data_IF_091872984452
#
_entry.id   IF_091872984452
#
_cell.length_a   1.000
_cell.length_b   1.000
_cell.length_c   1.000
_cell.angle_alpha   90.00
_cell.angle_beta   90.00
_cell.angle_gamma   90.00
#
_symmetry.space_group_name_H-M   'P 1'
#
loop_
_entity.id
_entity.type
_entity.pdbx_description
1 polymer ?
#
# COMPACT_ATOMS: atom_id res chain seq x y z
N UNK A 1 2.46 2.19 -21.85
CA UNK A 1 1.10 1.61 -22.87
C UNK A 1 1.35 1.86 -24.34
N UNK A 2 1.25 0.77 -24.87
CA UNK A 2 1.10 0.74 -26.11
C UNK A 2 0.29 0.69 -26.68
N UNK A 3 0.13 1.43 -27.59
CA UNK A 3 -0.71 1.54 -28.67
C UNK A 3 -0.44 1.07 -29.66
N UNK A 4 -1.42 -0.26 -30.23
CA UNK A 4 -1.07 -0.68 -31.67
C UNK A 4 -1.34 -0.23 -32.77
N UNK A 5 -0.50 0.61 -33.17
CA UNK A 5 -0.89 1.59 -34.54
C UNK A 5 -1.80 0.97 -35.82
N UNK A 6 -1.08 -0.71 -35.46
CA UNK A 6 -1.88 -1.56 -36.77
C UNK A 6 -3.39 -1.33 -36.62
N UNK A 7 -4.19 -0.89 -35.64
CA UNK A 7 -5.58 -0.58 -35.61
C UNK A 7 -6.37 0.99 -36.35
N UNK A 8 -4.98 1.91 -36.66
CA UNK A 8 -5.39 2.97 -37.74
C UNK A 8 -4.73 3.09 -39.07
N UNK A 9 -4.09 1.59 -39.60
CA UNK A 9 -3.72 1.69 -40.66
C UNK A 9 -5.70 1.09 -41.89
N UNK A 10 -5.96 1.98 -42.43
CA UNK A 10 -6.72 1.99 -42.79
C UNK A 10 -6.85 0.75 -44.39
N UNK A 11 -5.96 0.35 -44.80
CA UNK A 11 -5.62 -0.63 -45.34
C UNK A 11 -5.49 -2.66 -45.35
N UNK A 12 -5.43 -2.49 -43.80
CA UNK A 12 -5.15 -3.79 -42.94
C UNK A 12 -6.07 -4.20 -41.76
N UNK A 13 -6.95 -3.39 -40.89
CA UNK A 13 -7.52 -3.56 -40.21
C UNK A 13 -8.82 -4.54 -40.69
N UNK A 14 -9.20 -5.70 -39.67
CA UNK A 14 -10.39 -5.79 -40.45
C UNK A 14 -11.58 -5.01 -39.72
N UNK A 15 -12.48 -4.80 -41.09
CA UNK A 15 -13.32 -4.06 -40.88
C UNK A 15 -14.50 -4.92 -40.53
N UNK A 16 -15.39 -4.28 -39.56
CA UNK A 16 -16.38 -5.24 -39.28
C UNK A 16 -17.58 -4.47 -39.62
N UNK A 17 -18.64 -5.26 -39.85
CA UNK A 17 -20.08 -4.79 -41.20
C UNK A 17 -20.70 -3.76 -39.71
N UNK A 18 -20.79 -2.78 -40.96
CA UNK A 18 -21.12 -1.77 -40.05
C UNK A 18 -20.30 -0.60 -39.94
N UNK A 19 -18.67 -0.50 -40.38
CA UNK A 19 -17.50 0.19 -40.15
C UNK A 19 -17.19 0.46 -38.70
N UNK A 20 -17.26 -0.74 -37.72
CA UNK A 20 -16.57 -0.70 -36.27
C UNK A 20 -15.61 -0.69 -36.45
N UNK A 21 -15.19 0.36 -35.76
CA UNK A 21 -13.49 0.13 -35.24
C UNK A 21 -13.42 -0.12 -34.02
N UNK A 22 -12.31 -0.38 -33.36
CA UNK A 22 -11.92 -0.72 -31.76
C UNK A 22 -10.11 0.00 -31.46
N UNK A 23 -10.19 -0.05 -30.26
CA UNK A 23 -9.31 0.22 -29.99
C UNK A 23 -8.68 -0.81 -28.61
N UNK A 24 -7.35 -1.52 -28.23
CA UNK A 24 -7.42 -2.12 -27.42
C UNK A 24 -5.80 -1.45 -26.49
N UNK A 25 -5.56 -1.94 -25.35
CA UNK A 25 -4.26 -1.66 -24.66
C UNK A 25 -3.86 -2.73 -24.08
N UNK A 26 -2.37 -2.65 -23.61
CA UNK A 26 -1.90 -3.86 -23.05
C UNK A 26 -1.24 -3.02 -22.31
N UNK A 27 -1.26 -3.43 -21.05
CA UNK A 27 0.02 -3.47 -19.56
C UNK A 27 0.77 -4.07 -19.40
N UNK A 28 1.92 -3.85 -19.41
CA UNK A 28 2.98 -4.77 -19.10
C UNK A 28 3.91 -3.88 -17.95
N UNK A 29 3.86 -4.27 -16.46
CA UNK A 29 4.72 -3.72 -15.20
C UNK A 29 4.47 -4.79 -14.01
N UNK A 30 5.88 -4.60 -13.52
CA UNK A 30 5.69 -5.13 -12.19
C UNK A 30 4.09 -5.13 -11.26
N UNK A 31 3.49 -6.06 -10.43
CA UNK A 31 2.57 -5.98 -10.02
C UNK A 31 2.56 -5.07 -8.78
N UNK A 32 3.42 -4.75 -7.90
CA UNK A 32 4.30 -3.71 -7.04
C UNK A 32 4.73 -2.45 -7.79
N UNK A 33 4.41 -2.37 -8.66
CA UNK A 33 5.27 -0.94 -9.48
C UNK A 33 3.94 0.31 -9.45
N UNK A 34 3.22 -0.24 -8.45
CA UNK A 34 1.72 0.82 -8.48
C UNK A 34 1.08 0.70 -7.06
N UNK A 35 -0.04 1.66 -6.85
CA UNK A 35 -0.95 1.55 -5.95
C UNK A 35 -1.30 0.36 -6.10
N UNK A 36 -0.79 -0.93 -4.70
CA UNK A 36 -1.18 -2.41 -4.78
C UNK A 36 -1.30 -2.46 -3.39
N UNK A 37 -1.52 -3.92 -3.31
CA UNK A 37 -1.85 -4.88 -1.92
C UNK A 37 -0.79 -5.74 -2.52
N UNK A 38 0.13 -6.11 -1.41
CA UNK A 38 1.04 -7.13 -0.73
C UNK A 38 0.31 -8.39 -0.71
N UNK A 39 0.12 -9.57 -1.07
CA UNK A 39 -0.12 -10.92 -0.41
C UNK A 39 0.49 -11.09 0.44
N UNK A 40 0.25 -11.90 1.73
CA UNK A 40 0.99 -11.88 2.93
C UNK A 40 1.80 -13.12 2.41
N UNK A 41 2.36 -13.90 1.16
CA UNK A 41 3.89 -14.70 0.93
C UNK A 41 4.45 -13.76 0.42
N UNK A 42 4.41 -12.16 -0.10
CA UNK A 42 5.26 -11.42 -0.50
C UNK A 42 6.56 -11.50 0.55
N UNK A 43 6.84 -11.47 1.52
CA UNK A 43 8.05 -11.54 2.00
C UNK A 43 8.31 -12.68 3.40
N UNK A 44 9.08 -12.53 3.41
CA UNK A 44 9.51 -13.81 4.70
C UNK A 44 10.48 -13.79 5.04
N UNK A 45 11.31 -14.25 6.28
CA UNK A 45 12.91 -14.65 6.72
C UNK A 45 12.14 -16.47 7.62
N UNK A 46 13.71 -17.05 7.54
CA UNK A 46 13.83 -18.16 8.04
C UNK A 46 12.58 -19.33 7.15
N UNK A 47 12.96 -19.39 5.82
CA UNK A 47 12.62 -19.75 5.06
C UNK A 47 10.99 -20.58 5.30
N UNK A 48 9.96 -19.59 5.75
CA UNK A 48 8.50 -19.87 5.95
C UNK A 48 7.97 -18.27 5.64
N UNK A 49 7.05 -18.08 5.03
CA UNK A 49 5.83 -17.29 4.67
C UNK A 49 4.89 -17.08 5.77
N UNK A 50 4.00 -16.61 5.72
CA UNK A 50 2.69 -16.32 6.51
C UNK A 50 2.26 -17.85 6.73
N UNK A 51 1.65 -17.92 8.11
CA UNK A 51 0.78 -19.15 8.28
C UNK A 51 2.20 -20.17 8.70
N UNK A 52 3.56 -20.42 8.70
CA UNK A 52 4.23 -21.22 8.41
C UNK A 52 4.38 -22.20 7.39
N UNK A 53 3.90 -22.02 6.19
CA UNK A 53 4.14 -22.29 4.91
C UNK A 53 5.60 -22.29 4.61
N UNK A 54 5.98 -23.61 3.93
CA UNK A 54 7.27 -23.34 3.00
C UNK A 54 7.24 -22.19 2.18
N UNK A 55 8.48 -21.53 2.65
CA UNK A 55 8.87 -20.74 1.21
C UNK A 55 9.01 -21.25 -0.08
N UNK A 56 9.29 -22.41 -0.42
CA UNK A 56 9.58 -22.84 -1.47
C UNK A 56 8.00 -23.20 -2.44
N UNK A 57 6.84 -22.52 -1.86
CA UNK A 57 5.61 -22.61 -2.34
C UNK A 57 5.43 -21.50 -3.02
N UNK A 58 6.72 -20.34 -3.07
CA UNK A 58 6.61 -19.44 -3.63
C UNK A 58 7.26 -19.56 -5.42
N UNK A 59 7.86 -20.52 -5.37
CA UNK A 59 8.18 -20.94 -6.92
C UNK A 59 7.78 -21.06 -8.00
N UNK A 60 7.43 -20.65 -8.65
CA UNK A 60 6.56 -20.46 -9.69
C UNK A 60 5.02 -19.90 -9.80
N UNK A 61 5.04 -18.99 -8.95
CA UNK A 61 4.19 -18.25 -8.28
C UNK A 61 3.53 -19.10 -6.77
N UNK A 62 2.74 -17.83 -6.09
CA UNK A 62 2.41 -18.41 -4.59
C UNK A 62 1.23 -19.59 -4.79
N UNK A 63 1.45 -20.88 -4.22
CA UNK A 63 0.40 -21.84 -4.19
C UNK A 63 -0.45 -21.36 -3.02
N UNK A 64 0.52 -20.18 -1.74
CA UNK A 64 -0.60 -20.19 -0.73
C UNK A 64 -0.01 -19.05 -0.40
N UNK A 65 -0.75 -18.41 0.55
CA UNK A 65 -0.59 -16.82 0.74
C UNK A 65 -0.80 -15.46 -0.61
N UNK A 66 -1.20 -15.89 -1.35
CA UNK A 66 -1.09 -15.06 -2.79
C UNK A 66 -2.13 -13.93 -2.73
N UNK A 67 -2.25 -13.09 -3.57
CA UNK A 67 -3.46 -11.81 -3.20
C UNK A 67 -4.57 -12.58 -4.18
N UNK A 68 -4.81 -13.62 -4.59
CA UNK A 68 -6.01 -14.00 -5.56
C UNK A 68 -6.91 -14.24 -3.82
N UNK A 69 -6.81 -14.53 -2.75
CA UNK A 69 -8.24 -15.02 -1.76
C UNK A 69 -8.51 -13.21 -1.01
N UNK A 70 -7.84 -12.27 -1.31
CA UNK A 70 -7.71 -10.79 -1.04
C UNK A 70 -8.46 -10.44 -1.79
N UNK A 71 -8.27 -10.36 -3.11
CA UNK A 71 -9.39 -10.04 -4.26
C UNK A 71 -10.76 -10.79 -4.65
N UNK A 72 -10.82 -11.70 -3.98
CA UNK A 72 -11.52 -12.61 -4.60
C UNK A 72 -12.60 -12.30 -2.96
N UNK A 73 -12.85 -11.79 -1.79
CA UNK A 73 -13.12 -10.99 -0.53
C UNK A 73 -13.53 -10.00 -0.77
N UNK A 74 -12.64 -8.98 -1.08
CA UNK A 74 -12.35 -7.35 -1.17
C UNK A 74 -11.74 -7.05 -0.19
N UNK A 75 -11.62 -5.58 0.48
CA UNK A 75 -11.66 -4.87 1.33
C UNK A 75 -12.67 -4.16 1.48
N UNK A 76 -13.21 -4.01 2.52
CA UNK A 76 -14.12 -3.45 3.19
C UNK A 76 -14.23 -3.12 4.43
N UNK A 77 -14.02 -1.70 5.41
CA UNK A 77 -14.10 -1.15 6.70
C UNK A 77 -13.83 0.19 6.91
N UNK A 78 -13.70 0.66 8.05
CA UNK A 78 -13.47 1.89 9.04
C UNK A 78 -12.44 1.81 8.22
N UNK A 79 -11.83 2.61 7.32
CA UNK A 79 -10.47 3.41 7.37
C UNK A 79 -10.72 4.87 7.86
N UNK A 80 -9.22 4.95 8.61
CA UNK A 80 -8.69 6.73 9.68
C UNK A 80 -7.67 6.84 8.80
N UNK A 81 -7.51 8.02 8.13
CA UNK A 81 -6.31 8.44 7.85
C UNK A 81 -5.47 9.09 9.11
N UNK A 82 -4.48 9.24 8.90
CA UNK A 82 -3.56 9.69 10.31
C UNK A 82 -2.59 10.37 9.18
N UNK A 83 -2.90 12.17 9.24
CA UNK A 83 -1.80 12.57 8.71
C UNK A 83 -0.78 13.17 9.32
N UNK A 84 0.37 12.58 9.39
CA UNK A 84 1.69 12.46 9.94
C UNK A 84 2.32 13.81 9.77
N UNK A 85 2.02 14.22 8.34
CA UNK A 85 3.20 14.91 7.97
C UNK A 85 2.31 16.63 8.19
N UNK A 86 1.54 16.53 8.40
CA UNK A 86 0.47 17.71 8.76
C UNK A 86 0.69 17.96 10.42
N UNK A 87 0.34 16.62 11.36
CA UNK A 87 0.23 16.52 12.66
C UNK A 87 1.76 16.99 13.04
N UNK A 88 2.99 16.69 12.32
CA UNK A 88 4.35 17.20 12.84
C UNK A 88 4.37 18.65 11.66
N UNK A 89 3.07 19.45 11.55
CA UNK A 89 3.49 20.46 10.74
C UNK A 89 4.32 20.88 9.59
N UNK A 90 4.66 19.85 9.27
CA UNK A 90 5.40 19.59 7.53
C UNK A 90 4.55 19.38 6.59
N UNK A 91 4.98 19.78 5.23
CA UNK A 91 4.67 19.34 4.14
C UNK A 91 4.82 17.87 3.42
N UNK A 92 6.00 17.12 4.36
CA UNK A 92 6.04 16.13 3.82
C UNK A 92 6.97 16.01 5.49
N UNK A 93 6.92 14.83 5.62
CA UNK A 93 8.28 13.78 6.02
C UNK A 93 9.30 13.85 5.43
N UNK A 94 10.88 13.85 6.61
CA UNK A 94 12.37 14.14 6.05
C UNK A 94 12.62 12.44 5.78
N UNK A 95 13.69 12.39 4.69
CA UNK A 95 14.00 11.21 4.60
C UNK A 95 14.51 10.47 5.50
N UNK A 96 13.87 9.14 5.79
CA UNK A 96 14.13 8.29 7.35
C UNK A 96 14.04 8.47 8.60
N UNK A 97 12.52 9.38 8.45
CA UNK A 97 12.48 9.95 10.04
C UNK A 97 11.31 8.96 10.26
N UNK A 98 11.38 8.76 11.22
CA UNK A 98 9.99 7.52 12.23
C UNK A 98 9.39 8.07 13.15
N UNK A 99 8.44 7.26 13.45
CA UNK A 99 7.16 7.19 14.31
C UNK A 99 6.66 6.03 14.35
N UNK A 100 5.87 5.98 15.56
CA UNK A 100 5.21 4.66 16.55
C UNK A 100 3.97 4.76 16.80
N UNK A 101 3.76 3.77 17.17
CA UNK A 101 2.25 3.45 17.31
C UNK A 101 1.65 5.01 18.29
N UNK A 102 2.18 5.07 19.35
CA UNK A 102 2.24 6.21 20.49
C UNK A 102 2.00 7.40 19.41
N UNK A 103 3.16 8.41 18.12
CA UNK A 103 2.79 8.95 17.57
C UNK A 103 1.56 8.77 16.53
N UNK A 104 1.19 7.85 16.30
CA UNK A 104 -0.45 6.94 15.74
C UNK A 104 -1.22 8.00 16.58
N UNK A 105 -1.42 7.45 17.65
CA UNK A 105 -2.63 7.71 18.72
C UNK A 105 -2.67 9.70 18.92
N UNK A 106 -1.38 9.83 18.69
CA UNK A 106 -1.49 11.37 19.04
C UNK A 106 -1.85 12.04 17.79
N UNK A 107 -1.95 11.36 16.69
CA UNK A 107 -2.18 12.26 15.17
C UNK A 107 -3.63 11.88 15.57
N UNK A 108 -4.09 10.78 15.66
CA UNK A 108 -5.95 10.75 16.17
C UNK A 108 -6.32 11.55 16.32
N UNK A 109 -5.92 11.84 17.97
CA UNK A 109 -6.60 12.04 19.12
C UNK A 109 -6.30 13.98 18.39
N UNK A 110 -5.48 14.27 17.78
CA UNK A 110 -5.48 15.81 17.34
C UNK A 110 -6.35 16.08 16.25
N UNK A 111 -6.73 15.01 15.42
CA UNK A 111 -7.78 14.85 14.51
C UNK A 111 -9.04 15.06 14.78
N UNK A 112 -9.26 14.70 16.08
CA UNK A 112 -10.20 14.53 17.09
C UNK A 112 -11.27 13.26 16.54
N UNK A 113 -10.65 11.92 16.91
CA UNK A 113 -10.66 10.70 16.38
C UNK A 113 -9.94 9.54 17.35
N UNK A 114 -10.57 8.40 17.35
CA UNK A 114 -9.83 7.25 18.10
C UNK A 114 -9.63 6.34 16.75
N UNK A 115 -8.51 5.61 17.11
CA UNK A 115 -8.01 3.88 16.10
C UNK A 115 -8.75 3.00 17.29
N UNK A 116 -9.67 2.46 16.57
CA UNK A 116 -10.47 1.29 16.92
C UNK A 116 -9.97 -0.19 16.25
N UNK A 117 -10.49 -1.13 16.61
CA UNK A 117 -10.27 -2.24 16.62
C UNK A 117 -10.70 -2.75 14.91
N UNK A 118 -9.96 -3.16 14.26
CA UNK A 118 -10.12 -3.36 12.57
C UNK A 118 -10.59 -2.36 11.62
N UNK A 119 -9.84 -1.34 12.73
CA UNK A 119 -9.75 -0.14 11.77
C UNK A 119 -8.71 -0.89 10.49
N UNK A 120 -8.90 0.05 9.43
CA UNK A 120 -7.65 0.22 8.01
C UNK A 120 -6.88 1.37 8.47
N UNK A 121 -6.00 1.28 9.03
CA UNK A 121 -4.92 2.64 9.03
C UNK A 121 -4.59 3.17 7.49
N UNK A 122 -4.71 4.51 7.10
CA UNK A 122 -3.94 4.80 6.65
C UNK A 122 -3.46 6.24 7.03
N UNK A 123 -2.29 5.96 6.82
CA UNK A 123 -1.14 6.89 7.35
C UNK A 123 -0.53 8.02 5.68
N UNK A 124 -0.51 9.01 6.18
CA UNK A 124 0.10 9.91 5.01
C UNK A 124 1.31 10.79 5.51
N UNK A 125 2.25 10.07 4.89
CA UNK A 125 3.85 11.18 4.94
C UNK A 125 4.13 12.12 4.38
N UNK A 126 3.73 12.29 2.98
CA UNK A 126 4.00 12.67 1.68
C UNK A 126 4.92 12.49 0.96
N UNK A 127 5.73 11.40 1.20
CA UNK A 127 6.57 11.32 0.57
C UNK A 127 6.67 10.65 -0.49
N UNK A 128 5.41 10.23 -1.34
CA UNK A 128 5.35 10.40 -2.30
C UNK A 128 5.03 11.35 -3.08
N UNK A 129 5.18 12.63 -3.04
CA UNK A 129 5.49 13.71 -4.13
C UNK A 129 6.56 14.56 -4.02
N UNK A 130 7.40 13.36 -3.03
CA UNK A 130 9.17 13.67 -3.45
C UNK A 130 9.58 13.15 -5.02
N UNK A 131 9.18 12.29 -5.04
CA UNK A 131 9.08 11.22 -6.29
C UNK A 131 8.85 11.99 -7.58
N UNK A 132 7.52 12.45 -7.08
CA UNK A 132 6.91 13.56 -8.34
C UNK A 132 7.68 14.52 -8.91
N UNK A 133 8.24 15.00 -7.34
CA UNK A 133 8.96 16.63 -7.84
C UNK A 133 10.52 16.61 -8.50
N UNK A 134 11.24 15.58 -7.22
CA UNK A 134 12.68 14.94 -7.58
C UNK A 134 13.00 14.22 -9.28
N UNK A 135 11.81 13.47 -9.50
CA UNK A 135 12.20 12.43 -10.21
C UNK A 135 13.24 11.69 -9.65
N UNK A 136 14.03 11.24 -10.94
CA UNK A 136 15.10 10.58 -10.35
C UNK A 136 15.93 10.70 -9.47
N UNK A 137 15.84 11.98 -9.05
CA UNK A 137 16.94 12.31 -7.71
C UNK A 137 16.08 11.93 -6.51
N UNK A 138 14.96 11.63 -6.85
CA UNK A 138 14.08 10.49 -5.26
C UNK A 138 15.14 9.71 -4.43
N UNK A 139 16.11 8.87 -5.62
CA UNK A 139 16.49 7.53 -4.94
C UNK A 139 17.87 8.14 -4.40
N UNK A 140 18.37 8.96 -4.50
CA UNK A 140 19.54 9.21 -3.91
C UNK A 140 19.59 9.62 -2.23
N UNK A 141 20.69 8.62 -1.96
CA UNK A 141 20.36 8.26 -0.68
C UNK A 141 19.23 7.77 0.11
N UNK A 142 18.10 7.25 -1.00
CA UNK A 142 16.44 6.53 -0.88
C UNK A 142 16.48 6.25 0.89
N UNK A 143 15.88 6.60 1.71
CA UNK A 143 15.45 6.20 2.79
C UNK A 143 14.06 6.52 3.27
N UNK A 144 12.89 5.34 3.02
CA UNK A 144 11.68 6.09 3.06
C UNK A 144 11.13 7.00 4.60
N UNK A 145 10.62 7.90 5.28
CA UNK A 145 9.94 8.30 6.40
C UNK A 145 8.95 6.71 6.45
N UNK A 146 8.80 6.22 7.74
CA UNK A 146 7.73 5.14 7.95
C UNK A 146 7.33 4.55 9.92
N UNK A 147 6.99 3.75 9.93
CA UNK A 147 7.11 2.99 10.88
C UNK A 147 8.40 2.57 11.33
N UNK A 148 8.94 3.04 12.95
CA UNK A 148 9.98 1.77 13.09
C UNK A 148 9.52 0.70 14.11
N UNK A 149 10.30 -0.32 14.10
CA UNK A 149 10.07 -1.38 14.93
C UNK A 149 10.04 -1.74 16.45
N UNK A 150 9.24 -1.91 17.16
CA UNK A 150 9.28 -2.19 18.43
C UNK A 150 8.52 -2.88 18.63
N UNK A 151 8.71 -4.10 19.98
CA UNK A 151 7.74 -5.13 20.28
C UNK A 151 6.61 -4.68 20.70
N UNK A 152 6.53 -3.35 21.35
CA UNK A 152 5.51 -2.70 22.35
C UNK A 152 4.43 -2.31 20.53
N UNK A 153 5.19 -1.65 19.23
CA UNK A 153 4.60 -1.44 18.19
C UNK A 153 3.54 -2.62 18.00
N UNK A 154 4.63 -3.78 17.76
CA UNK A 154 3.57 -4.87 17.17
C UNK A 154 2.45 -5.29 17.75
N UNK A 155 2.63 -5.64 19.29
CA UNK A 155 1.53 -5.86 20.36
C UNK A 155 0.30 -4.94 20.03
N UNK A 156 0.81 -3.68 19.94
CA UNK A 156 -0.31 -2.52 19.66
C UNK A 156 -1.09 -3.01 18.03
N UNK A 157 -0.75 -3.25 17.10
CA UNK A 157 -1.27 -3.56 16.17
C UNK A 157 -1.95 -5.10 16.11
N UNK A 158 -1.52 -5.76 16.70
CA UNK A 158 -2.04 -7.44 17.54
C UNK A 158 -3.47 -7.27 17.79
N UNK A 159 -3.10 -5.94 19.30
CA UNK A 159 -4.63 -5.83 20.21
C UNK A 159 -5.78 -4.92 19.72
N UNK A 160 -4.78 -4.42 18.15
CA UNK A 160 -5.95 -3.63 17.52
C UNK A 160 -6.71 -4.44 16.18
N UNK A 161 -6.29 -5.24 16.58
CA UNK A 161 -6.62 -6.30 15.36
C UNK A 161 -6.62 -5.47 13.81
N UNK A 162 -5.26 -4.95 13.36
CA UNK A 162 -5.75 -4.44 12.64
C UNK A 162 -5.47 -5.00 11.05
N UNK A 163 -6.41 -5.20 10.46
CA UNK A 163 -6.13 -5.94 9.10
C UNK A 163 -5.60 -4.93 7.83
N UNK A 164 -5.52 -3.92 7.90
CA UNK A 164 -4.62 -3.69 6.70
C UNK A 164 -4.33 -2.22 6.93
N UNK A 165 -2.58 -2.40 6.79
CA UNK A 165 -1.99 -0.78 6.60
C UNK A 165 -1.68 -0.63 5.52
N UNK A 166 -2.42 0.96 5.19
CA UNK A 166 -1.95 2.15 4.01
C UNK A 166 -1.10 2.81 4.00
N UNK A 167 -0.71 3.33 3.32
CA UNK A 167 0.60 4.35 3.26
C UNK A 167 0.77 4.79 1.68
N UNK A 168 1.63 6.14 1.81
CA UNK A 168 2.07 6.74 0.34
C UNK A 168 3.57 6.25 0.13
N UNK A 169 4.39 5.38 1.12
CA UNK A 169 5.43 5.08 0.63
C UNK A 169 5.82 3.64 0.12
N UNK A 170 7.18 3.10 -0.64
CA UNK A 170 6.86 1.79 -1.30
C UNK A 170 7.20 0.69 0.14
N UNK A 171 7.30 1.10 1.49
CA UNK A 171 7.55 0.34 1.99
C UNK A 171 6.72 0.22 3.59
N UNK A 172 5.70 0.85 3.61
CA UNK A 172 4.72 1.26 4.87
C UNK A 172 5.92 1.52 6.32
N UNK A 173 6.91 1.77 6.24
CA UNK A 173 8.01 1.71 7.14
C UNK A 173 8.85 2.24 7.16
N UNK A 174 10.06 2.61 8.10
CA UNK A 174 11.49 3.03 7.50
C UNK A 174 12.11 2.27 7.04
N UNK A 175 12.65 2.51 5.81
CA UNK A 175 13.33 1.16 4.54
C UNK A 175 14.34 0.26 5.77
N UNK A 176 14.97 0.95 6.39
CA UNK A 176 16.12 0.64 7.22
C UNK A 176 15.92 0.82 8.55
N UNK A 177 15.81 -0.36 9.89
CA UNK A 177 15.55 0.50 10.75
C UNK A 177 16.94 0.97 11.58
N UNK A 178 16.50 2.06 12.48
CA UNK A 178 17.57 2.63 12.97
C UNK A 178 18.54 2.24 14.51
N UNK A 179 17.68 1.19 14.65
CA UNK A 179 18.49 0.39 16.04
C UNK A 179 18.72 -1.01 15.92
N UNK A 180 18.48 -1.88 14.88
CA UNK A 180 19.03 -3.26 14.48
C UNK A 180 19.78 -3.09 13.26
N UNK A 181 19.35 -1.89 12.58
CA UNK A 181 19.52 -1.84 11.41
C UNK A 181 19.26 -3.19 10.26
N UNK A 182 18.57 -3.68 10.93
CA UNK A 182 17.77 -4.63 9.77
C UNK A 182 16.13 -4.14 8.91
N UNK A 183 16.63 -3.94 7.47
CA UNK A 183 15.77 -3.55 6.60
C UNK A 183 14.35 -4.12 6.73
N UNK A 184 13.13 -3.54 6.50
CA UNK A 184 12.23 -3.82 6.37
C UNK A 184 11.22 -4.76 7.61
N UNK A 185 12.17 -4.98 8.89
CA UNK A 185 11.58 -6.14 9.96
C UNK A 185 9.93 -5.62 10.44
N UNK A 186 9.28 -4.75 9.96
CA UNK A 186 7.68 -4.70 10.09
C UNK A 186 6.88 -5.23 8.92
N UNK A 187 7.68 -5.43 7.57
CA UNK A 187 6.95 -6.80 6.81
C UNK A 187 7.20 -8.09 7.23
N UNK A 188 8.04 -8.22 8.14
CA UNK A 188 8.04 -9.79 8.69
C UNK A 188 7.07 -9.27 9.71
N UNK A 189 7.38 -8.80 10.92
CA UNK A 189 6.35 -8.54 12.01
C UNK A 189 4.82 -8.62 11.85
N UNK A 190 4.34 -7.61 10.97
CA UNK A 190 3.00 -7.02 11.09
C UNK A 190 2.73 -8.12 9.58
N UNK A 191 3.09 -8.15 8.38
CA UNK A 191 2.54 -8.64 7.46
C UNK A 191 2.81 -10.65 7.63
N UNK A 192 4.04 -11.23 7.50
CA UNK A 192 4.33 -12.40 7.78
C UNK A 192 3.77 -13.10 9.08
N UNK A 193 3.96 -12.49 10.25
CA UNK A 193 3.53 -12.97 11.55
C UNK A 193 2.15 -12.62 11.94
N UNK A 194 1.48 -11.39 11.55
CA UNK A 194 0.25 -11.36 11.95
C UNK A 194 -0.62 -11.34 11.13
N UNK A 195 -0.05 -11.39 9.73
CA UNK A 195 -1.55 -11.65 8.79
C UNK A 195 -1.75 -9.98 8.23
N UNK A 196 -1.49 -9.12 8.54
CA UNK A 196 -1.76 -7.55 8.43
C UNK A 196 -1.37 -6.97 6.64
N UNK A 197 -2.47 -7.32 5.67
CA UNK A 197 -1.87 -6.80 4.55
C UNK A 197 -1.36 -5.23 4.37
N UNK A 198 -0.62 -5.49 3.27
CA UNK A 198 -0.22 -4.04 3.13
C UNK A 198 -0.38 -3.38 2.09
N UNK A 199 -0.92 -2.10 1.87
CA UNK A 199 -1.06 -1.32 1.00
C UNK A 199 -0.07 -0.36 0.70
N UNK A 200 0.80 0.34 -0.59
CA UNK A 200 1.55 0.63 -0.36
C UNK A 200 1.64 2.20 -2.03
N UNK A 201 2.25 2.98 -1.88
CA UNK A 201 2.46 3.47 -3.21
C UNK A 201 1.14 4.65 -3.16
N UNK A 202 0.44 4.60 -2.58
CA UNK A 202 -1.10 5.20 -2.70
C UNK A 202 -1.68 6.79 -2.80
N UNK A 203 -1.82 7.44 -3.52
CA UNK A 203 -2.00 8.79 -3.88
C UNK A 203 -2.85 9.10 -2.63
N UNK A 204 -1.97 9.95 -1.69
CA UNK A 204 -3.33 10.42 -0.22
C UNK A 204 -3.52 11.78 -0.38
N UNK A 205 -3.09 12.91 -1.50
CA UNK A 205 -3.49 14.39 -1.07
C UNK A 205 -4.52 14.06 -1.17
N UNK A 206 -5.16 14.28 -1.98
CA UNK A 206 -6.64 14.47 -2.25
C UNK A 206 -7.68 14.48 -0.72
N UNK A 207 -7.13 13.08 -0.68
CA UNK A 207 -8.47 12.27 0.93
C UNK A 207 -7.48 13.53 1.70
N UNK A 208 -6.27 14.20 2.03
CA UNK A 208 -5.85 14.61 3.10
C UNK A 208 -6.43 16.10 2.70
N UNK A 209 -6.52 16.64 2.19
CA UNK A 209 -6.93 17.54 1.43
C UNK A 209 -8.68 18.04 1.92
N UNK A 210 -9.32 16.74 1.37
CA UNK A 210 -10.99 16.37 1.70
C UNK A 210 -10.71 16.22 3.42
N UNK A 211 -10.06 15.78 4.22
CA UNK A 211 -10.28 15.12 5.17
C UNK A 211 -9.84 16.53 6.24
N UNK A 212 -8.87 17.53 6.16
CA UNK A 212 -8.68 18.61 6.79
C UNK A 212 -9.58 19.51 6.74
N UNK A 213 -10.67 19.79 5.30
CA UNK A 213 -11.51 20.75 5.20
C UNK A 213 -12.04 20.56 5.90
N UNK A 214 -13.18 19.12 6.12
CA UNK A 214 -14.05 18.97 6.66
C UNK A 214 -14.38 18.49 8.24
N UNK A 215 -12.56 18.09 8.72
CA UNK A 215 -12.27 17.68 9.34
C UNK A 215 -13.12 16.03 9.83
N UNK A 216 -13.38 15.28 8.87
CA UNK A 216 -13.47 14.01 9.28
C UNK A 216 -12.77 13.15 8.70
N UNK A 217 -11.83 12.68 9.23
CA UNK A 217 -11.08 11.29 9.04
C UNK A 217 -11.24 10.27 9.13
N UNK A 218 -12.42 9.98 9.43
CA UNK A 218 -12.73 8.70 9.00
C UNK A 218 -14.12 8.34 8.09
N UNK A 219 -14.09 6.94 6.93
CA UNK A 219 -14.59 6.86 6.37
C UNK A 219 -15.01 5.63 5.77
N UNK A 220 -15.97 5.13 4.85
CA UNK A 220 -15.38 4.00 4.58
C UNK A 220 -14.24 3.51 3.29
N UNK A 221 -13.47 2.72 3.82
CA UNK A 221 -12.74 2.65 2.93
C UNK A 221 -13.42 1.16 1.82
N UNK A 222 -12.70 1.22 0.49
CA UNK A 222 -13.05 -0.18 -0.61
C UNK A 222 -11.89 -0.14 -1.06
N UNK A 223 -11.59 -1.29 -1.35
CA UNK A 223 -10.47 -1.56 -1.95
C UNK A 223 -10.77 -3.18 -2.48
N UNK A 224 -10.52 -3.54 -3.92
CA UNK A 224 -10.29 -4.94 -3.91
C UNK A 224 -9.28 -5.00 -5.35
N UNK A 225 -8.29 -5.46 -4.44
CA UNK A 225 -6.68 -6.01 -6.03
C UNK A 225 -7.60 -7.17 -7.00
N UNK A 226 -6.56 -6.91 -7.99
CA UNK A 226 -6.72 -7.88 -9.03
C UNK A 226 -6.92 -9.27 -8.61
N UNK A 227 -8.10 -10.36 -8.98
CA UNK A 227 -7.61 -11.81 -8.80
C UNK A 227 -6.43 -12.06 -10.07
N UNK A 228 -5.63 -11.72 -9.16
CA UNK A 228 -4.09 -12.23 -9.81
C UNK A 228 -3.65 -13.70 -9.51
N UNK A 229 -3.78 -15.07 -10.24
CA UNK A 229 -3.88 -16.17 -9.63
C UNK A 229 -2.29 -16.21 -9.42
N UNK A 230 -2.32 -17.01 -8.18
CA UNK A 230 -0.61 -17.17 -7.39
C UNK A 230 0.46 -15.98 -7.50
N UNK A 231 -0.34 -14.63 -7.41
CA UNK A 231 0.97 -13.84 -7.70
C UNK A 231 0.63 -13.17 -5.69
N UNK A 232 2.22 -12.87 -5.84
CA UNK A 232 2.96 -11.91 -4.44
C UNK A 232 2.68 -10.37 -4.32
N UNK A 233 1.39 -10.20 -5.36
CA UNK A 233 0.47 -8.59 -5.05
C UNK A 233 -0.43 -8.19 -6.30
N UNK A 234 -0.32 -7.40 -6.30
CA UNK A 234 -1.42 -6.79 -7.54
C UNK A 234 -2.07 -5.05 -7.51
N UNK A 235 -1.91 -4.35 -8.25
CA UNK A 235 -2.48 -3.08 -8.66
C UNK A 235 -3.68 -3.06 -7.66
N UNK A 236 -3.95 -1.93 -7.32
CA UNK A 236 -5.65 -1.42 -6.71
C UNK A 236 -5.60 -0.36 -6.72
N UNK A 237 -7.15 0.10 -6.76
CA UNK A 237 -7.84 1.77 -6.71
C UNK A 237 -8.54 1.92 -6.10
N UNK A 238 -8.04 2.29 -4.65
CA UNK A 238 -9.01 2.38 -3.58
C UNK A 238 -10.18 3.39 -3.71
N UNK A 239 -10.97 2.96 -3.31
CA UNK A 239 -12.54 4.38 -2.94
C UNK A 239 -12.48 5.16 -1.74
N UNK A 240 -12.27 6.00 -1.39
CA UNK A 240 -13.42 6.44 0.25
C UNK A 240 -14.58 6.87 -0.35
N UNK A 241 -15.57 6.47 0.56
CA UNK A 241 -16.98 7.31 0.89
C UNK A 241 -16.58 7.75 1.74
N UNK A 242 -17.18 9.36 2.16
CA UNK A 242 -16.92 10.75 3.55
C UNK A 242 -18.58 10.64 3.24
#
# INVERSE_FOLDING_TARGET
MVLDESSWDNDHSPCYPGGLHYADDKIDAFLQGSTQYDALGHLWYGGKIWNGYDARTTVGGLDKASVAPIGERGVVGRGVLLDMARHRGKRMLDKGETFTHMDLEACAEAQGHTIEPHDILIIRTNFLQAFYEEGEAFYDGFCEPGLTYSEELVQWFHDKEIPNLVTDTIANEVTTDPVSGVALPLHCALMRNLGIAFTEICDLEKLAESCAKDRQYTFLYVAAPLKVHRATGSPVNPVVIK
#
